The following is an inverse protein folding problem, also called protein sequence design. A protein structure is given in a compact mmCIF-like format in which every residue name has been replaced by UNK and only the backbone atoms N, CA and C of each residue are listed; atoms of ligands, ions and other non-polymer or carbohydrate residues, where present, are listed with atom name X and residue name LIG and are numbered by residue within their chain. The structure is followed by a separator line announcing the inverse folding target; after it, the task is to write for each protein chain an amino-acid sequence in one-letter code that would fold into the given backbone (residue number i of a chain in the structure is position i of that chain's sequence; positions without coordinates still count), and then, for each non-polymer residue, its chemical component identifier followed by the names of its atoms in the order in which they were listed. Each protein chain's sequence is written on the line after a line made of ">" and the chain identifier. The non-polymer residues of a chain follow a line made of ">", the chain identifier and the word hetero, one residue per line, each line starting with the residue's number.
data_IF_393554130986
#
_entry.id   IF_393554130986
#
_cell.length_a   1.000
_cell.length_b   1.000
_cell.length_c   1.000
_cell.angle_alpha   90.00
_cell.angle_beta   90.00
_cell.angle_gamma   90.00
#
_symmetry.space_group_name_H-M   'P 1'
#
loop_
_entity.id
_entity.type
_entity.pdbx_description
1 polymer ?
#
# COMPACT_ATOMS: atom_id res chain seq x y z
N UNK A 1 -17.98 -22.59 10.52
CA UNK A 1 -16.70 -21.94 10.29
C UNK A 1 -17.01 -21.19 8.37
N UNK A 2 -17.42 -19.57 8.52
CA UNK A 2 -17.22 -19.05 7.55
C UNK A 2 -15.88 -18.83 6.92
N UNK A 3 -15.59 -19.69 5.62
CA UNK A 3 -14.51 -19.80 5.01
C UNK A 3 -14.18 -18.77 4.30
N UNK A 4 -12.76 -17.67 4.65
CA UNK A 4 -12.58 -16.56 4.08
C UNK A 4 -12.41 -16.84 2.88
N UNK A 5 -13.53 -15.36 2.08
CA UNK A 5 -13.35 -15.80 0.59
C UNK A 5 -11.92 -14.81 0.41
N UNK A 6 -10.96 -15.53 -0.83
CA UNK A 6 -10.30 -15.09 -1.55
C UNK A 6 -10.50 -13.65 -1.80
N UNK A 7 -9.88 -12.35 -1.37
CA UNK A 7 -9.94 -10.87 -1.49
C UNK A 7 -8.67 -9.98 -1.26
N UNK A 8 -8.81 -9.33 -2.19
CA UNK A 8 -8.09 -7.76 -2.09
C UNK A 8 -8.17 -6.79 -1.17
N UNK A 9 -7.76 -6.26 -0.27
CA UNK A 9 -7.90 -4.79 0.43
C UNK A 9 -6.96 -3.95 0.28
N UNK A 10 -7.76 -2.41 0.06
CA UNK A 10 -6.71 -1.74 -0.36
C UNK A 10 -6.67 -0.85 1.58
N UNK A 11 -5.66 -0.79 2.01
CA UNK A 11 -5.45 0.13 3.46
C UNK A 11 -4.64 1.62 3.50
N UNK A 12 -5.01 2.48 3.46
CA UNK A 12 -4.11 3.35 3.92
C UNK A 12 -3.37 3.54 5.03
N UNK A 13 -2.13 4.36 5.72
CA UNK A 13 -1.98 4.31 6.76
C UNK A 13 -1.35 6.22 7.10
N UNK A 14 -2.18 6.93 6.21
CA UNK A 14 -2.30 8.25 6.69
C UNK A 14 -3.18 8.63 7.98
N UNK A 15 -2.58 9.63 8.70
CA UNK A 15 -3.35 9.80 9.96
C UNK A 15 -3.78 8.67 10.65
N UNK A 16 -2.84 7.73 10.75
CA UNK A 16 -3.68 6.65 11.21
C UNK A 16 -2.37 6.08 12.22
N UNK A 17 -2.44 5.99 13.75
CA UNK A 17 -1.29 5.26 14.27
C UNK A 17 -1.14 3.66 14.11
N UNK A 18 0.04 3.13 14.28
CA UNK A 18 0.48 1.99 14.49
C UNK A 18 -1.08 0.89 15.01
N UNK A 19 -1.24 0.95 16.45
CA UNK A 19 -2.28 0.70 17.17
C UNK A 19 -3.44 0.73 16.63
N UNK A 20 -4.05 1.74 15.95
CA UNK A 20 -5.37 1.77 15.07
C UNK A 20 -5.43 1.41 13.69
N UNK A 21 -4.52 1.14 13.30
CA UNK A 21 -4.14 0.60 11.84
C UNK A 21 -4.28 -1.08 12.37
N UNK A 22 -3.48 -1.62 13.21
CA UNK A 22 -3.66 -2.87 13.48
C UNK A 22 -5.32 -3.51 14.12
N UNK A 23 -5.55 -2.91 14.53
CA UNK A 23 -7.13 -2.85 15.10
C UNK A 23 -8.12 -3.33 13.82
N UNK A 24 -7.73 -2.12 12.77
CA UNK A 24 -8.25 -2.10 11.26
C UNK A 24 -8.00 -3.57 10.33
N UNK A 25 -7.02 -3.76 10.21
CA UNK A 25 -6.29 -5.52 9.62
C UNK A 25 -7.17 -6.64 10.69
N UNK A 26 -7.21 -6.41 11.43
CA UNK A 26 -8.15 -7.76 12.58
C UNK A 26 -9.56 -7.33 11.98
N UNK A 27 -10.30 -6.01 11.94
CA UNK A 27 -11.66 -5.58 11.75
C UNK A 27 -11.87 -6.73 10.23
N UNK A 28 -11.08 -6.04 9.43
CA UNK A 28 -10.72 -6.65 7.78
C UNK A 28 -10.45 -8.35 8.15
N UNK A 29 -9.89 -8.88 8.74
CA UNK A 29 -9.45 -10.37 9.12
C UNK A 29 -8.27 -10.65 8.31
N UNK A 30 -7.46 -9.39 8.10
CA UNK A 30 -6.47 -9.33 6.69
C UNK A 30 -5.32 -10.70 7.76
N UNK A 31 -4.81 -11.54 6.42
CA UNK A 31 -4.07 -12.94 6.64
C UNK A 31 -2.79 -11.90 6.51
N UNK A 32 -2.73 -11.33 5.31
CA UNK A 32 -1.37 -11.12 4.77
C UNK A 32 -1.44 -9.37 4.60
N UNK A 33 -0.29 -8.95 4.85
CA UNK A 33 -0.02 -7.41 4.51
C UNK A 33 1.21 -7.34 3.44
N UNK A 34 0.45 -6.93 2.40
CA UNK A 34 1.53 -6.07 1.34
C UNK A 34 2.26 -5.32 1.10
N UNK A 35 3.17 -4.77 1.56
CA UNK A 35 3.77 -3.59 1.32
C UNK A 35 4.43 -2.90 0.27
N UNK A 36 3.78 -2.35 -1.11
CA UNK A 36 3.77 -2.05 -2.39
C UNK A 36 5.15 -0.80 -2.42
N UNK A 37 5.83 -0.54 -1.02
CA UNK A 37 6.28 1.03 -1.42
C UNK A 37 7.39 0.64 -1.92
N UNK A 38 8.25 1.15 -2.61
CA UNK A 38 9.32 1.30 -3.25
C UNK A 38 10.76 1.17 -2.84
N UNK A 39 10.70 2.38 -1.63
CA UNK A 39 11.56 2.21 -0.50
C UNK A 39 10.75 2.26 1.06
N UNK A 40 10.56 1.14 1.96
CA UNK A 40 9.87 0.92 3.07
C UNK A 40 10.13 2.14 4.18
N UNK A 41 10.85 2.90 4.13
CA UNK A 41 11.38 4.15 4.77
C UNK A 41 9.91 4.75 5.53
N UNK A 42 9.43 4.45 6.58
CA UNK A 42 8.46 5.62 7.19
C UNK A 42 9.29 6.52 8.16
N UNK A 43 9.07 8.01 7.98
CA UNK A 43 8.79 8.88 9.39
C UNK A 43 7.92 8.62 10.33
N UNK A 44 7.06 7.91 9.99
CA UNK A 44 5.73 7.93 11.04
C UNK A 44 6.16 6.45 11.62
N UNK A 45 6.04 6.94 13.12
CA UNK A 45 6.38 6.01 14.64
C UNK A 45 5.75 4.79 14.04
N UNK A 46 6.63 3.38 14.30
CA UNK A 46 5.97 2.05 14.13
C UNK A 46 5.85 1.89 12.07
N UNK A 47 5.88 2.55 11.39
CA UNK A 47 6.10 2.21 10.01
C UNK A 47 7.02 1.98 9.50
N UNK A 48 8.19 2.02 10.25
CA UNK A 48 9.53 1.77 9.44
C UNK A 48 9.39 0.04 9.14
N UNK A 49 9.88 -0.51 7.58
CA UNK A 49 9.92 -1.59 7.95
C UNK A 49 9.78 -3.32 8.59
N UNK A 50 11.32 -3.02 9.59
CA UNK A 50 11.44 -3.36 11.14
C UNK A 50 10.25 -3.57 12.21
N UNK A 51 9.64 -2.30 11.99
CA UNK A 51 8.67 -1.85 13.19
C UNK A 51 7.31 -2.68 13.11
N UNK A 52 7.43 -2.41 11.12
CA UNK A 52 5.78 -2.32 11.10
C UNK A 52 5.53 -4.05 11.17
N UNK A 53 6.55 -4.70 10.31
CA UNK A 53 6.88 -6.36 10.40
C UNK A 53 6.76 -6.90 11.38
N UNK A 54 7.38 -6.68 12.57
CA UNK A 54 7.10 -6.74 13.88
C UNK A 54 5.83 -6.33 14.99
N UNK A 55 5.87 -5.86 14.27
CA UNK A 55 3.69 -5.08 14.94
C UNK A 55 2.93 -5.93 14.23
N UNK A 56 2.51 -6.31 12.95
CA UNK A 56 1.72 -7.04 12.56
C UNK A 56 1.80 -8.62 12.65
N UNK A 57 3.51 -9.18 12.81
CA UNK A 57 3.47 -10.73 13.03
C UNK A 57 2.99 -10.86 14.41
N UNK A 58 3.31 -10.05 15.11
CA UNK A 58 2.50 -9.83 16.50
C UNK A 58 1.26 -10.18 16.99
N UNK A 59 0.54 -9.26 15.55
CA UNK A 59 -0.91 -9.82 15.25
C UNK A 59 -1.40 -10.85 14.67
N UNK A 60 -0.32 -11.99 14.33
CA UNK A 60 -0.66 -13.31 13.63
C UNK A 60 -1.25 -12.55 11.68
N UNK A 61 -0.65 -11.34 11.68
CA UNK A 61 -0.34 -11.10 10.07
C UNK A 61 1.10 -11.15 9.36
N UNK A 62 0.80 -11.65 7.92
CA UNK A 62 2.24 -12.12 7.53
C UNK A 62 2.45 -10.77 6.72
N UNK A 63 3.99 -10.37 7.01
CA UNK A 63 4.44 -9.49 5.90
C UNK A 63 5.31 -9.22 4.83
N UNK A 64 5.00 -9.17 3.69
CA UNK A 64 5.25 -9.30 2.40
C UNK A 64 5.48 -8.07 1.62
N UNK A 65 6.84 -7.97 1.45
CA UNK A 65 7.11 -6.18 0.42
C UNK A 65 7.80 -6.37 -0.71
N UNK A 66 6.75 -6.30 -1.36
CA UNK A 66 6.77 -6.01 -2.96
C UNK A 66 7.11 -5.21 -3.88
N UNK A 67 8.26 -4.83 -3.58
CA UNK A 67 9.45 -3.04 -4.03
C UNK A 67 8.88 -3.32 -5.81
N UNK A 68 8.76 -4.25 -6.21
CA UNK A 68 8.36 -4.32 -8.12
C UNK A 68 7.04 -3.83 -8.06
N UNK A 69 6.05 -3.90 -7.11
CA UNK A 69 4.85 -2.95 -7.47
C UNK A 69 5.02 -1.43 -6.83
N UNK A 70 5.82 -0.67 -6.84
CA UNK A 70 6.16 0.21 -5.80
C UNK A 70 6.44 1.52 -7.24
N UNK A 71 6.26 2.50 -6.96
CA UNK A 71 6.14 3.84 -7.87
C UNK A 71 7.42 4.19 -8.10
N UNK A 72 8.30 3.78 -9.60
CA UNK A 72 9.66 3.93 -9.86
C UNK A 72 10.09 5.18 -10.18
N UNK A 73 11.41 5.86 -9.45
CA UNK A 73 11.07 7.40 -10.23
C UNK A 73 11.10 7.70 -11.55
N UNK A 74 11.17 6.97 -12.49
CA UNK A 74 10.95 7.23 -13.71
C UNK A 74 9.54 7.83 -13.98
N UNK A 75 8.04 7.31 -13.59
CA UNK A 75 7.18 7.60 -13.34
C UNK A 75 6.84 8.54 -12.80
N UNK A 76 7.60 9.67 -11.88
CA UNK A 76 6.99 10.01 -10.97
C UNK A 76 6.83 11.58 -12.02
N UNK A 77 7.75 12.03 -12.68
CA UNK A 77 7.17 13.05 -13.12
C UNK A 77 5.90 13.77 -14.16
N UNK A 78 4.93 12.52 -14.59
CA UNK A 78 3.78 12.26 -14.87
C UNK A 78 2.68 12.54 -13.98
N UNK A 79 3.00 12.46 -12.60
CA UNK A 79 2.07 12.29 -11.54
C UNK A 79 2.17 12.90 -10.05
N UNK A 80 3.36 13.80 -10.32
CA UNK A 80 3.96 14.91 -9.44
C UNK A 80 3.64 16.27 -9.29
N UNK A 81 2.91 16.68 -10.72
CA UNK A 81 2.09 17.69 -11.05
C UNK A 81 0.90 18.12 -10.86
N UNK A 82 0.75 19.59 -10.98
CA UNK A 82 -1.15 19.74 -10.83
C UNK A 82 -1.81 18.90 -11.43
N UNK A 83 -3.16 17.98 -10.70
CA UNK A 83 -3.82 17.75 -11.91
C UNK A 83 -4.51 18.97 -13.06
N UNK A 84 -3.69 19.86 -12.72
CA UNK A 84 -4.14 20.41 -14.30
C UNK A 84 -3.62 20.78 -15.54
N UNK A 85 -2.16 20.11 -14.80
CA UNK A 85 -0.94 20.56 -16.06
C UNK A 85 -0.35 19.11 -16.28
N UNK A 86 -1.15 17.48 -16.01
CA UNK A 86 -1.11 16.25 -16.33
C UNK A 86 -1.24 16.61 -17.89
N UNK A 87 -0.36 15.89 -18.95
CA UNK A 87 -0.73 15.91 -20.49
C UNK A 87 -2.12 14.94 -20.65
N UNK A 88 -3.06 15.18 -21.16
CA UNK A 88 -4.16 14.63 -21.31
C UNK A 88 -4.06 12.89 -21.58
N UNK A 89 -4.21 12.06 -21.38
CA UNK A 89 -3.78 10.76 -22.47
C UNK A 89 -4.71 10.93 -23.64
N UNK A 90 -3.50 10.78 -24.36
CA UNK A 90 -4.58 10.74 -26.06
C UNK A 90 -4.32 9.21 -26.07
N UNK A 91 -5.48 8.79 -25.92
CA UNK A 91 -5.84 7.76 -26.30
C UNK A 91 -6.24 7.70 -27.46
N UNK A 92 -5.13 7.33 -28.64
CA UNK A 92 -5.06 7.31 -30.29
C UNK A 92 -5.65 6.09 -30.67
N UNK A 93 -7.20 5.92 -30.12
CA UNK A 93 -7.65 4.72 -30.89
C UNK A 93 -7.64 5.18 -32.24
N UNK A 94 -6.19 4.29 -32.41
CA UNK A 94 -6.29 4.37 -34.12
C UNK A 94 -8.05 3.08 -34.61
N UNK A 95 -8.91 3.29 -34.77
CA UNK A 95 -9.90 2.57 -35.69
C UNK A 95 -9.45 2.98 -37.43
N UNK A 96 -9.56 1.87 -38.13
CA UNK A 96 -8.99 1.64 -38.97
C UNK A 96 -9.74 2.98 -40.24
#
# INVERSE_FOLDING_TARGET
>A
MHGKSPGIVGTGYERVDLDAFLVRLGEQRVDVLVDVRLNPISRKRGFSKTALTNAVTSASVDYVHLRGLGNPKTNRAGFGGDLRSSPKPVIATRHC
#
